data_IF_657408742420
#
_entry.id   IF_657408742420
#
_cell.length_a   1.000
_cell.length_b   1.000
_cell.length_c   1.000
_cell.angle_alpha   90.00
_cell.angle_beta   90.00
_cell.angle_gamma   90.00
#
_symmetry.space_group_name_H-M   'P 1'
#
loop_
_entity.id
_entity.type
_entity.pdbx_description
1 polymer ?
#
# COMPACT_ATOMS: atom_id res chain seq x y z
N UNK A 1 9.94 14.87 24.25
CA UNK A 1 9.77 13.46 23.24
C UNK A 1 11.18 13.57 22.36
N UNK A 2 11.64 12.32 22.47
CA UNK A 2 12.77 12.34 21.93
C UNK A 2 12.66 12.30 20.16
N UNK A 3 13.56 12.83 19.85
CA UNK A 3 13.14 13.35 18.50
C UNK A 3 13.12 12.70 17.42
N UNK A 4 13.39 10.78 17.30
CA UNK A 4 13.76 9.84 16.69
C UNK A 4 12.74 9.16 16.67
N UNK A 5 11.63 9.32 18.05
CA UNK A 5 9.94 9.40 17.60
C UNK A 5 9.12 9.74 16.99
N UNK A 6 9.68 11.41 16.85
CA UNK A 6 9.42 11.86 15.76
C UNK A 6 8.90 11.65 14.61
N UNK A 7 10.51 11.49 13.75
CA UNK A 7 10.45 10.60 12.65
C UNK A 7 9.41 9.50 12.19
N UNK A 8 9.52 8.77 12.99
CA UNK A 8 8.86 7.25 12.78
C UNK A 8 6.94 8.02 12.91
N UNK A 9 6.41 8.95 13.44
CA UNK A 9 5.36 9.48 13.47
C UNK A 9 4.64 10.46 12.01
N UNK A 10 6.23 11.01 11.59
CA UNK A 10 6.09 12.12 10.37
C UNK A 10 5.83 11.00 9.29
N UNK A 11 6.89 9.35 8.64
CA UNK A 11 6.73 9.33 8.29
C UNK A 11 5.58 8.15 8.28
N UNK A 12 5.25 7.24 9.26
CA UNK A 12 3.55 6.76 9.20
C UNK A 12 2.49 7.98 8.92
N UNK A 13 2.72 8.98 8.76
CA UNK A 13 1.38 9.94 8.74
C UNK A 13 1.94 10.23 7.09
N UNK A 14 3.11 10.57 6.72
CA UNK A 14 3.27 10.80 5.18
C UNK A 14 2.41 9.51 4.09
N UNK A 15 3.12 8.37 4.56
CA UNK A 15 2.44 7.05 3.90
C UNK A 15 1.14 6.44 3.75
N UNK A 16 0.15 7.66 4.97
CA UNK A 16 -0.84 7.67 5.22
C UNK A 16 -1.53 8.43 4.23
N UNK A 17 -1.25 9.63 4.34
CA UNK A 17 -1.49 10.85 3.73
C UNK A 17 -1.33 10.31 1.97
N UNK A 18 -0.41 9.31 1.44
CA UNK A 18 0.27 8.61 0.38
C UNK A 18 -1.08 8.07 -0.11
N UNK A 19 -1.21 6.65 0.80
CA UNK A 19 -2.27 5.85 0.55
C UNK A 19 -3.61 6.38 0.13
N UNK A 20 -3.97 7.63 1.03
CA UNK A 20 -5.60 8.22 0.72
C UNK A 20 -5.57 8.66 -0.30
N UNK A 21 -4.17 9.35 -1.07
CA UNK A 21 -4.40 10.07 -2.27
C UNK A 21 -4.32 9.28 -3.31
N UNK A 22 -3.90 8.24 -3.08
CA UNK A 22 -4.04 7.02 -3.86
C UNK A 22 -4.90 6.24 -3.93
N UNK A 23 -5.89 6.20 -3.18
CA UNK A 23 -7.59 5.69 -2.85
C UNK A 23 -8.50 6.41 -3.43
N UNK A 24 -8.45 8.39 -3.22
CA UNK A 24 -8.90 8.99 -3.13
C UNK A 24 -9.19 9.98 -4.45
N UNK A 25 -7.80 10.20 -4.46
CA UNK A 25 -7.39 11.19 -5.61
C UNK A 25 -7.68 11.14 -6.87
N UNK A 26 -7.67 12.18 -7.97
CA UNK A 26 -8.32 11.98 -8.95
C UNK A 26 -6.99 10.96 -10.02
N UNK A 27 -7.31 10.41 -11.85
CA UNK A 27 -6.50 9.54 -12.22
C UNK A 27 -5.63 10.25 -12.41
N UNK A 28 -5.53 11.74 -12.77
CA UNK A 28 -4.27 12.36 -13.34
C UNK A 28 -3.20 12.57 -12.09
N UNK A 29 -3.48 12.40 -10.89
CA UNK A 29 -2.64 12.34 -9.80
C UNK A 29 -1.62 11.29 -9.53
N UNK A 30 -2.61 10.06 -10.07
CA UNK A 30 -1.93 8.56 -10.09
C UNK A 30 -0.83 8.69 -11.33
N UNK A 31 -1.48 8.95 -12.04
CA UNK A 31 -0.81 8.36 -13.67
C UNK A 31 0.53 9.43 -13.17
N UNK A 32 0.65 10.99 -12.68
CA UNK A 32 1.81 11.40 -12.66
C UNK A 32 2.81 10.60 -11.21
N UNK A 33 2.32 10.36 -10.34
CA UNK A 33 3.23 9.29 -9.58
C UNK A 33 3.81 7.82 -10.01
N UNK A 34 3.12 7.58 -11.05
CA UNK A 34 3.51 6.33 -12.17
C UNK A 34 4.38 7.00 -12.97
N UNK A 35 4.54 7.85 -13.42
CA UNK A 35 5.32 8.72 -14.12
C UNK A 35 6.62 8.52 -13.65
N UNK A 36 6.55 9.22 -12.13
CA UNK A 36 7.61 9.43 -11.30
C UNK A 36 8.29 8.31 -10.73
N UNK A 37 7.65 7.21 -11.01
CA UNK A 37 8.12 5.89 -10.26
C UNK A 37 9.10 5.09 -11.69
N UNK A 38 8.83 5.53 -12.99
CA UNK A 38 9.57 4.80 -13.71
C UNK A 38 10.62 5.35 -14.00
N UNK A 39 11.40 6.64 -13.31
CA UNK A 39 12.41 7.47 -12.99
C UNK A 39 13.58 6.29 -11.37
N UNK A 40 12.57 5.36 -10.88
CA UNK A 40 13.16 5.24 -9.38
C UNK A 40 11.61 5.37 -8.72
N UNK A 41 12.42 4.61 -7.09
CA UNK A 41 11.53 4.39 -6.50
C UNK A 41 10.59 5.70 -5.57
N UNK A 42 9.94 6.03 -5.46
CA UNK A 42 8.68 7.05 -5.34
C UNK A 42 9.01 7.46 -3.63
N UNK A 43 9.07 6.38 -3.05
CA UNK A 43 9.33 6.65 -1.27
C UNK A 43 10.47 6.25 -0.77
N UNK A 44 11.49 5.54 -1.74
CA UNK A 44 12.79 4.74 -0.99
C UNK A 44 12.93 4.71 0.14
N UNK A 45 12.13 3.86 0.12
CA UNK A 45 12.38 3.80 2.57
C UNK A 45 13.24 2.43 2.77
N UNK A 46 13.96 1.96 1.99
CA UNK A 46 14.61 0.99 2.12
C UNK A 46 15.11 1.30 3.12
N UNK A 47 15.99 2.43 3.79
CA UNK A 47 17.02 2.09 4.34
C UNK A 47 16.24 2.86 5.74
N UNK A 48 15.08 3.41 5.58
CA UNK A 48 14.58 3.50 6.78
C UNK A 48 14.94 2.97 8.14
N UNK A 49 15.39 3.11 9.00
CA UNK A 49 15.38 3.17 10.23
C UNK A 49 15.14 3.27 11.77
N UNK A 50 14.33 2.76 12.65
CA UNK A 50 15.10 3.62 14.30
C UNK A 50 15.30 2.88 14.83
N UNK A 51 16.80 2.76 15.44
CA UNK A 51 17.51 1.98 16.24
C UNK A 51 17.38 2.56 17.59
N UNK A 52 16.64 3.10 18.33
CA UNK A 52 16.41 4.01 19.45
C UNK A 52 15.73 2.95 20.47
N UNK A 53 14.82 2.19 19.85
CA UNK A 53 14.15 1.34 20.61
C UNK A 53 13.27 0.16 20.17
N UNK A 54 13.28 -0.89 20.74
CA UNK A 54 12.46 -2.22 20.01
C UNK A 54 11.44 -1.49 19.58
N UNK A 55 10.23 -0.98 19.58
CA UNK A 55 9.64 -0.31 19.39
C UNK A 55 9.50 0.82 18.11
N UNK A 56 10.30 0.99 18.33
CA UNK A 56 11.04 2.38 17.19
C UNK A 56 11.42 1.59 15.70
N UNK A 57 12.36 0.25 16.14
CA UNK A 57 12.85 -0.83 14.80
C UNK A 57 11.84 -1.47 14.47
N UNK A 58 10.30 -2.26 15.47
CA UNK A 58 9.28 -2.57 14.82
C UNK A 58 8.48 -1.29 13.64
N UNK A 59 8.43 -0.33 14.37
CA UNK A 59 8.07 0.68 13.66
C UNK A 59 8.42 0.67 12.43
N UNK A 60 9.52 1.22 12.36
CA UNK A 60 10.65 1.59 10.63
C UNK A 60 10.20 -0.03 9.74
N UNK A 61 10.74 -1.38 10.21
CA UNK A 61 9.99 -2.23 9.50
C UNK A 61 8.83 -2.18 9.19
N UNK A 62 7.93 -1.40 9.67
CA UNK A 62 6.26 -1.31 9.53
C UNK A 62 6.44 -0.75 8.50
N UNK A 63 7.26 0.47 8.63
CA UNK A 63 6.83 1.68 7.58
C UNK A 63 7.52 1.29 6.50
N UNK A 64 8.70 0.34 6.34
CA UNK A 64 9.41 -0.12 4.95
C UNK A 64 8.45 -0.88 4.09
N UNK A 65 7.60 -2.07 5.26
CA UNK A 65 6.81 -2.70 4.46
C UNK A 65 5.62 -2.12 4.11
N UNK A 66 4.85 -1.11 4.47
CA UNK A 66 3.69 -0.37 3.81
C UNK A 66 4.19 0.46 3.01
N UNK A 67 5.53 1.03 3.04
CA UNK A 67 5.97 1.95 1.74
C UNK A 67 5.89 1.08 0.36
N UNK A 68 6.66 -0.27 1.08
CA UNK A 68 6.61 -1.52 -0.59
C UNK A 68 5.56 -2.13 -1.06
N UNK A 69 4.23 -2.04 0.06
CA UNK A 69 3.03 -2.24 -0.60
C UNK A 69 2.54 -1.40 -1.45
N UNK A 70 2.66 -0.02 -1.43
CA UNK A 70 2.45 1.35 -1.73
C UNK A 70 2.78 1.38 -2.96
N UNK A 71 4.33 0.82 -3.24
CA UNK A 71 4.90 0.87 -4.10
C UNK A 71 3.94 -0.31 -5.74
N UNK A 72 3.79 -1.52 -4.87
CA UNK A 72 3.82 -2.45 -5.61
C UNK A 72 1.91 -1.99 -5.64
N UNK A 73 1.25 -1.07 -5.26
CA UNK A 73 -0.14 -0.79 -5.55
C UNK A 73 -0.10 0.01 -7.18
N UNK A 74 0.88 1.07 -7.22
CA UNK A 74 1.10 2.23 -8.21
C UNK A 74 1.58 0.77 -9.62
N UNK A 75 2.50 -0.20 -8.99
CA UNK A 75 2.72 -1.26 -10.03
C UNK A 75 1.61 -1.48 -10.98
N UNK A 76 1.03 -1.95 -10.25
CA UNK A 76 -0.64 -2.34 -10.28
C UNK A 76 -1.12 -1.53 -11.34
N UNK A 77 -1.86 -0.64 -10.82
CA UNK A 77 -2.45 0.51 -11.50
C UNK A 77 -1.10 0.90 -12.74
N UNK A 78 -0.39 1.29 -13.04
CA UNK A 78 0.17 0.84 -14.16
C UNK A 78 0.58 -0.14 -15.51
N UNK A 79 -0.03 -1.55 -14.95
CA UNK A 79 -0.33 -2.54 -15.30
C UNK A 79 -1.78 -2.76 -16.04
N UNK A 80 -2.46 -2.22 -14.82
CA UNK A 80 -3.80 -2.94 -15.29
C UNK A 80 -4.18 -1.27 -15.89
N UNK A 81 -4.04 -0.08 -15.89
CA UNK A 81 -4.46 1.24 -16.19
C UNK A 81 -6.18 1.46 -16.23
N UNK A 82 -6.23 0.55 -14.44
CA UNK A 82 -7.54 0.76 -14.08
C UNK A 82 -7.34 0.36 -12.64
N UNK A 83 -7.96 1.47 -11.50
CA UNK A 83 -7.88 0.90 -10.21
C UNK A 83 -8.75 -0.42 -9.64
N UNK A 84 -8.30 -1.06 -8.94
CA UNK A 84 -8.49 -2.64 -8.09
C UNK A 84 -9.69 -2.10 -7.55
N UNK A 85 -9.17 -1.11 -6.75
CA UNK A 85 -10.12 -0.53 -5.23
C UNK A 85 -11.00 0.05 -5.41
N UNK A 86 -10.65 1.33 -6.70
CA UNK A 86 -12.09 2.27 -6.68
C UNK A 86 -13.31 1.51 -7.61
N UNK A 87 -13.22 0.29 -8.05
CA UNK A 87 -14.26 -0.53 -8.52
C UNK A 87 -15.04 -1.50 -7.46
N UNK A 88 -13.79 -1.26 -6.41
CA UNK A 88 -14.75 -2.22 -5.17
C UNK A 88 -16.32 -1.24 -4.60
N UNK A 89 -15.98 0.11 -4.74
CA UNK A 89 -16.82 0.75 -4.58
C UNK A 89 -17.92 1.14 -5.17
N UNK A 90 -18.79 0.04 -5.71
CA UNK A 90 -20.35 0.63 -5.94
C UNK A 90 -20.64 1.89 -5.68
N UNK A 91 -20.35 3.17 -6.30
CA UNK A 91 -21.73 4.08 -6.47
C UNK A 91 -22.58 3.56 -6.57
N UNK A 92 -23.31 3.67 -5.49
CA UNK A 92 -24.94 4.11 -4.88
C UNK A 92 -25.76 4.89 -6.14
N UNK A 93 -25.13 5.08 -7.12
CA UNK A 93 -25.78 6.26 -8.18
C UNK A 93 -26.55 5.76 -8.98
N UNK A 94 -28.06 4.79 -8.88
CA UNK A 94 -29.17 4.93 -9.43
C UNK A 94 -29.23 3.97 -10.57
N UNK A 95 -29.79 2.96 -11.00
CA UNK A 95 -30.50 2.43 -11.89
C UNK A 95 -30.07 1.84 -12.67
N UNK A 96 -28.52 1.52 -12.72
CA UNK A 96 -28.38 0.19 -13.80
C UNK A 96 -27.85 -0.83 -13.10
N UNK A 97 -28.41 -2.35 -13.51
CA UNK A 97 -28.39 -3.71 -12.87
C UNK A 97 -27.36 -4.25 -13.70
N UNK A 98 -26.11 -3.57 -13.80
CA UNK A 98 -25.06 -4.11 -14.19
C UNK A 98 -23.78 -4.06 -13.00
N UNK A 99 -23.75 -5.77 -12.41
CA UNK A 99 -23.06 -6.80 -11.68
C UNK A 99 -21.92 -5.73 -11.03
N UNK A 100 -21.71 -5.59 -10.05
CA UNK A 100 -21.01 -5.27 -9.16
C UNK A 100 -19.28 -6.19 -9.06
N UNK A 101 -19.17 -6.63 -10.18
CA UNK A 101 -17.94 -7.83 -10.70
C UNK A 101 -17.03 -6.84 -11.04
N UNK A 102 -15.60 -7.27 -9.79
CA UNK A 102 -14.44 -6.74 -10.33
C UNK A 102 -14.54 -7.25 -12.08
N UNK A 103 -13.78 -5.92 -13.16
CA UNK A 103 -13.28 -5.71 -13.80
C UNK A 103 -12.19 -7.18 -14.17
N UNK A 104 -11.44 -7.52 -13.41
CA UNK A 104 -10.64 -8.91 -13.21
C UNK A 104 -11.67 -10.02 -13.53
N UNK A 105 -12.72 -10.10 -13.38
CA UNK A 105 -13.55 -11.54 -13.75
C UNK A 105 -13.71 -11.34 -15.28
N UNK A 106 -13.74 -10.34 -16.09
CA UNK A 106 -14.35 -10.37 -17.29
C UNK A 106 -13.07 -10.08 -18.05
N UNK A 107 -12.17 -10.64 -18.16
CA UNK A 107 -10.85 -10.28 -18.72
C UNK A 107 -10.51 -11.70 -19.41
N UNK A 108 -9.98 -11.53 -20.64
CA UNK A 108 -10.29 -12.29 -21.78
C UNK A 108 -8.57 -13.17 -21.32
N UNK A 109 -8.48 -14.44 -21.13
CA UNK A 109 -7.58 -15.81 -20.51
C UNK A 109 -6.15 -14.82 -20.20
N UNK A 110 -5.86 -13.97 -21.70
CA UNK A 110 -4.17 -13.90 -21.76
C UNK A 110 -3.92 -12.58 -21.17
N UNK A 111 -4.68 -11.64 -21.38
CA UNK A 111 -4.69 -10.64 -20.32
C UNK A 111 -5.14 -10.67 -18.90
N UNK A 112 -5.61 -11.31 -18.20
CA UNK A 112 -5.71 -12.29 -17.21
C UNK A 112 -4.02 -12.92 -16.68
N UNK A 113 -3.52 -13.44 -17.41
CA UNK A 113 -1.87 -14.14 -17.43
C UNK A 113 -1.20 -13.10 -17.17
N UNK A 114 -1.31 -11.86 -18.18
CA UNK A 114 -0.35 -10.58 -17.78
C UNK A 114 -0.61 -10.18 -16.43
N UNK A 115 -2.13 -9.78 -16.42
CA UNK A 115 -2.54 -9.10 -14.72
C UNK A 115 -1.81 -9.82 -13.61
N UNK A 116 -1.81 -11.65 -13.40
CA UNK A 116 -1.83 -12.12 -12.71
C UNK A 116 -0.51 -11.85 -11.47
N UNK A 117 0.89 -11.78 -12.15
CA UNK A 117 1.80 -11.46 -11.76
C UNK A 117 1.85 -10.65 -10.33
N UNK A 118 1.61 -9.12 -11.05
CA UNK A 118 0.97 -7.88 -10.30
C UNK A 118 0.06 -7.97 -9.46
N UNK A 119 -1.31 -8.69 -9.46
CA UNK A 119 -1.92 -9.24 -8.66
C UNK A 119 -1.65 -9.92 -7.18
N UNK A 120 -0.56 -11.30 -7.58
CA UNK A 120 0.22 -11.89 -6.34
C UNK A 120 1.33 -11.07 -5.73
N UNK A 121 1.70 -10.51 -6.35
CA UNK A 121 2.70 -9.29 -6.04
C UNK A 121 2.29 -8.11 -4.84
N UNK A 122 1.09 -7.73 -5.38
CA UNK A 122 0.15 -6.98 -4.31
C UNK A 122 -0.15 -7.54 -3.45
N UNK A 123 -1.26 -9.04 -3.39
CA UNK A 123 -1.46 -9.70 -2.09
C UNK A 123 -0.26 -9.99 -1.19
N UNK A 124 0.89 -10.08 -1.79
CA UNK A 124 1.91 -10.82 -0.63
C UNK A 124 2.39 -9.62 -0.08
N UNK A 125 2.56 -8.55 -0.85
CA UNK A 125 2.76 -7.43 -0.21
C UNK A 125 1.88 -6.57 1.01
N UNK A 126 0.95 -6.93 0.54
CA UNK A 126 -0.44 -6.74 1.91
C UNK A 126 -0.23 -7.65 2.72
N UNK A 127 0.17 -8.98 2.84
CA UNK A 127 0.07 -10.02 3.84
C UNK A 127 1.46 -9.62 4.81
N UNK A 128 2.32 -9.10 4.05
CA UNK A 128 3.38 -8.90 4.76
C UNK A 128 2.97 -7.48 5.60
N UNK A 129 2.58 -6.92 5.33
CA UNK A 129 1.97 -5.93 6.25
C UNK A 129 0.77 -6.33 7.86
N UNK A 130 -0.03 -7.34 7.59
CA UNK A 130 -0.40 -8.14 8.37
C UNK A 130 0.31 -8.58 9.43
N UNK A 131 1.41 -9.64 8.60
CA UNK A 131 1.92 -10.48 9.83
C UNK A 131 2.87 -9.72 10.32
N UNK A 132 2.99 -8.21 10.31
CA UNK A 132 4.32 -7.90 11.31
C UNK A 132 3.31 -6.66 12.11
N UNK A 133 2.00 -6.74 12.00
CA UNK A 133 1.24 -5.70 12.69
C UNK A 133 0.77 -6.40 13.81
N UNK A 134 0.58 -7.78 13.62
CA UNK A 134 -0.08 -9.03 14.66
C UNK A 134 1.62 -8.84 15.75
N UNK A 135 2.66 -8.81 14.84
CA UNK A 135 4.27 -8.50 15.74
C UNK A 135 4.52 -7.61 16.68
N UNK A 136 3.66 -6.16 16.37
CA UNK A 136 3.83 -5.19 16.84
C UNK A 136 2.65 -5.03 17.85
N UNK A 137 1.80 -5.56 18.09
CA UNK A 137 0.68 -5.94 19.25
C UNK A 137 0.64 -7.33 20.08
N UNK A 138 1.86 -7.89 19.70
CA UNK A 138 1.30 -9.34 20.11
C UNK A 138 3.43 -9.21 21.12
N UNK A 139 4.12 -8.19 20.91
CA UNK A 139 4.98 -8.33 22.50
C UNK A 139 4.64 -8.03 23.23
N UNK A 140 4.07 -9.27 24.54
CA UNK A 140 3.23 -8.69 25.41
C UNK A 140 3.97 -7.38 25.94
N UNK A 141 2.89 -6.76 26.81
CA UNK A 141 3.42 -5.77 28.11
C UNK A 141 3.66 -6.64 29.05
N UNK A 142 5.06 -7.38 29.01
CA UNK A 142 5.45 -8.37 30.07
C UNK A 142 6.28 -8.21 30.94
N UNK A 143 6.49 -7.37 32.05
CA UNK A 143 6.97 -7.07 32.93
C UNK A 143 8.05 -6.27 32.82
N UNK A 144 8.12 -4.71 33.30
CA UNK A 144 8.99 -4.10 33.96
C UNK A 144 8.56 -4.22 35.73
N UNK A 145 8.72 -4.89 36.30
CA UNK A 145 9.38 -5.12 37.73
C UNK A 145 10.35 -4.09 37.47
#
# INVERSE_FOLDING_TARGET
>A
MPPIQIVNQVALKTLIVIHRTLREGDTTFREELVNFQQRGRVLQLANFKDDSSPIGWDCSVWVRTYGLFLEERLECFRVFKYDIEAEKIPTFAQGQENKGYSRTRDLQSEELLKQLPALQQLLYRLMGCRLRLQTLFILPLGNYH
#
